data_IF_614166003460
#
_entry.id   IF_614166003460
#
_cell.length_a   1.000
_cell.length_b   1.000
_cell.length_c   1.000
_cell.angle_alpha   90.00
_cell.angle_beta   90.00
_cell.angle_gamma   90.00
#
_symmetry.space_group_name_H-M   'P 1'
#
loop_
_entity.id
_entity.type
_entity.pdbx_description
1 polymer ?
#
# COMPACT_ATOMS: atom_id res chain seq x y z
N UNK A 1 -2.62 5.48 15.11
CA UNK A 1 -2.80 6.04 13.40
C UNK A 1 -2.67 4.79 12.42
N UNK A 2 -3.46 5.11 11.35
CA UNK A 2 -3.48 3.69 10.83
C UNK A 2 -2.52 3.32 9.93
N UNK A 3 -1.23 3.71 9.53
CA UNK A 3 -0.04 3.20 9.55
C UNK A 3 0.50 2.31 10.44
N UNK A 4 0.15 2.16 11.67
CA UNK A 4 0.79 1.64 13.04
C UNK A 4 -0.31 0.31 12.93
N UNK A 5 -1.75 0.15 12.26
CA UNK A 5 -2.31 -1.29 12.37
C UNK A 5 -2.05 -1.74 10.62
N UNK A 6 -1.49 -1.16 9.73
CA UNK A 6 -0.59 -2.16 8.72
C UNK A 6 0.36 -3.04 9.67
N UNK A 7 1.05 -2.21 9.80
CA UNK A 7 2.00 -3.40 10.93
C UNK A 7 1.92 -4.05 12.03
N UNK A 8 0.66 -3.76 12.67
CA UNK A 8 0.11 -4.88 13.66
C UNK A 8 -0.96 -5.74 13.21
N UNK A 9 -1.25 -5.66 11.98
CA UNK A 9 -2.30 -6.36 11.26
C UNK A 9 -0.82 -7.71 10.10
N UNK A 10 0.32 -7.21 10.37
CA UNK A 10 1.11 -8.01 9.86
C UNK A 10 1.21 -7.91 8.01
N UNK A 11 0.25 -6.30 8.17
CA UNK A 11 0.43 -6.36 6.17
C UNK A 11 1.60 -6.06 5.85
N UNK A 12 2.44 -4.93 6.81
CA UNK A 12 3.84 -4.32 6.48
C UNK A 12 4.49 -4.82 7.52
N UNK A 13 5.65 -5.11 7.21
CA UNK A 13 6.43 -5.43 7.94
C UNK A 13 7.00 -4.18 9.05
N UNK A 14 7.55 -3.91 10.84
CA UNK A 14 7.63 -3.15 10.95
C UNK A 14 9.08 -2.28 10.61
N UNK A 15 9.45 -3.24 10.78
CA UNK A 15 10.99 -2.16 9.69
C UNK A 15 11.08 -1.22 8.09
N UNK A 16 9.74 -1.60 7.59
CA UNK A 16 9.07 -0.93 6.49
C UNK A 16 8.05 0.13 7.12
N UNK A 17 8.11 0.81 8.42
CA UNK A 17 7.04 1.71 9.14
C UNK A 17 7.35 2.80 8.16
N UNK A 18 8.31 3.59 6.95
CA UNK A 18 8.09 4.69 6.31
C UNK A 18 7.11 3.85 5.47
N UNK A 19 7.03 2.72 4.52
CA UNK A 19 6.02 2.20 3.47
C UNK A 19 4.36 1.95 3.95
N UNK A 20 4.46 1.80 5.16
CA UNK A 20 3.25 2.04 5.90
C UNK A 20 2.46 2.82 6.28
N UNK A 21 3.71 4.41 6.13
CA UNK A 21 3.19 6.14 6.28
C UNK A 21 2.35 6.22 4.84
N UNK A 22 3.23 5.95 3.69
CA UNK A 22 3.12 6.12 2.69
C UNK A 22 1.40 5.55 2.06
N UNK A 23 1.14 4.25 2.28
CA UNK A 23 0.13 3.84 2.50
C UNK A 23 -1.01 3.68 3.25
N UNK A 24 -0.86 4.45 4.00
CA UNK A 24 -1.99 4.87 4.94
C UNK A 24 -2.18 6.49 4.33
N UNK A 25 -1.48 7.39 3.94
CA UNK A 25 -1.57 8.75 3.79
C UNK A 25 -2.42 8.32 2.44
N UNK A 26 -1.93 7.52 1.36
CA UNK A 26 -2.55 7.50 0.39
C UNK A 26 -4.36 6.78 0.39
N UNK A 27 -4.37 6.28 1.02
CA UNK A 27 -5.42 5.46 1.84
C UNK A 27 -6.48 6.53 1.91
N UNK A 28 -6.43 7.58 2.81
CA UNK A 28 -6.76 8.27 3.89
C UNK A 28 -7.24 9.29 3.09
N UNK A 29 -6.37 9.43 1.80
CA UNK A 29 -6.72 11.03 0.83
C UNK A 29 -7.27 10.27 -0.78
N UNK A 30 -8.04 9.13 -0.11
CA UNK A 30 -8.25 8.08 -1.80
C UNK A 30 -7.09 8.39 -2.72
N UNK A 31 -6.21 8.48 -2.71
CA UNK A 31 -5.15 8.56 -4.24
C UNK A 31 -5.32 7.23 -4.46
N UNK A 32 -5.11 7.52 -5.85
CA UNK A 32 -5.96 6.28 -6.85
C UNK A 32 -4.23 4.92 -6.84
N UNK A 33 -3.58 5.77 -7.19
CA UNK A 33 -2.00 5.24 -7.50
C UNK A 33 -0.74 5.35 -6.30
N UNK A 34 -0.10 4.34 -5.80
CA UNK A 34 1.17 4.65 -4.73
C UNK A 34 1.78 3.76 -5.77
N UNK A 35 2.91 4.63 -6.65
CA UNK A 35 3.99 4.32 -7.59
C UNK A 35 5.44 3.61 -6.95
N UNK A 36 5.72 2.73 -7.02
CA UNK A 36 6.97 1.91 -5.89
C UNK A 36 7.87 0.86 -7.10
N UNK A 37 9.46 1.28 -6.62
CA UNK A 37 9.93 0.69 -7.08
C UNK A 37 10.29 -0.30 -5.86
N UNK A 38 9.73 -0.65 -4.77
CA UNK A 38 10.06 -1.14 -3.67
C UNK A 38 9.62 -2.59 -3.92
N UNK A 39 10.02 -3.60 -4.56
CA UNK A 39 9.44 -4.91 -4.59
C UNK A 39 9.38 -6.04 -3.47
N UNK A 40 10.76 -5.42 -2.92
CA UNK A 40 11.10 -6.08 -1.72
C UNK A 40 9.63 -6.11 -0.57
N UNK A 41 9.15 -4.68 -0.50
CA UNK A 41 8.32 -4.39 0.95
C UNK A 41 6.67 -3.75 0.07
N UNK A 42 7.13 -3.32 -0.42
CA UNK A 42 5.69 -2.26 -1.18
C UNK A 42 5.00 -3.46 -2.43
N UNK A 43 5.55 -3.41 -3.34
CA UNK A 43 5.50 -4.03 -4.45
C UNK A 43 5.28 -5.73 -4.56
N UNK A 44 5.19 -5.67 -3.67
CA UNK A 44 5.13 -7.51 -3.09
C UNK A 44 3.46 -8.27 -3.74
N UNK A 45 3.72 -8.92 -4.78
CA UNK A 45 2.40 -9.74 -4.91
C UNK A 45 1.59 -10.20 -3.47
N UNK A 46 2.80 -10.93 -2.89
CA UNK A 46 1.94 -11.85 -1.83
C UNK A 46 1.87 -10.51 -0.50
N UNK A 47 2.16 -9.20 -0.65
CA UNK A 47 1.97 -8.14 0.14
C UNK A 47 0.79 -7.00 -0.15
N UNK A 48 0.21 -7.21 -1.53
CA UNK A 48 -0.22 -6.06 -1.63
C UNK A 48 -1.74 -6.70 -1.21
N UNK A 49 -2.09 -8.00 -1.44
CA UNK A 49 -3.39 -8.23 -0.57
C UNK A 49 -3.69 -8.20 0.78
N UNK A 50 -2.35 -8.00 1.34
CA UNK A 50 -2.91 -8.10 2.53
C UNK A 50 -3.02 -5.92 3.01
N UNK A 51 -2.21 -5.47 2.22
CA UNK A 51 -1.99 -4.44 2.64
C UNK A 51 -3.57 -3.98 2.01
N UNK A 52 -4.57 -4.66 0.89
CA UNK A 52 -5.79 -3.79 0.76
C UNK A 52 -7.02 -4.40 1.47
N UNK A 53 -6.35 -5.81 2.11
CA UNK A 53 -7.74 -6.41 3.15
C UNK A 53 -7.33 -5.11 4.35
N UNK A 54 -6.67 -4.81 5.14
CA UNK A 54 -6.60 -4.01 6.08
C UNK A 54 -6.86 -2.78 5.56
N UNK A 55 -6.85 -1.79 4.39
CA UNK A 55 -7.17 -0.97 3.93
C UNK A 55 -8.76 -0.87 4.23
N UNK A 56 -9.21 -2.26 3.19
CA UNK A 56 -11.01 -2.16 3.56
C UNK A 56 -11.39 -2.23 4.58
N UNK A 57 -10.94 -3.22 5.29
CA UNK A 57 -11.06 -3.61 6.64
C UNK A 57 -11.44 -2.10 7.96
N UNK A 58 -10.23 -1.48 7.71
CA UNK A 58 -10.41 0.01 8.42
C UNK A 58 -11.49 1.26 7.36
N UNK A 59 -12.29 0.82 6.58
CA UNK A 59 -13.20 1.80 5.66
C UNK A 59 -12.46 2.39 4.72
N UNK A 60 -11.49 2.06 4.27
CA UNK A 60 -10.62 2.98 2.91
C UNK A 60 -10.42 2.15 2.27
N UNK A 61 -10.25 3.14 0.83
CA UNK A 61 -10.64 2.43 -0.59
C UNK A 61 -8.58 2.63 -0.85
N UNK A 62 -7.79 0.84 -0.97
CA UNK A 62 -6.55 1.03 -0.84
C UNK A 62 -6.18 1.33 -2.34
N UNK A 63 -4.54 2.19 -2.53
CA UNK A 63 -4.25 2.46 -3.52
C UNK A 63 -3.86 1.54 -4.77
N UNK A 64 -3.38 1.77 -5.45
CA UNK A 64 -3.61 0.84 -6.60
C UNK A 64 -1.75 0.64 -6.50
N UNK A 65 -1.09 0.14 -5.37
CA UNK A 65 0.38 -0.41 -5.73
C UNK A 65 1.09 -1.17 -6.70
N UNK A 66 2.09 -0.30 -7.65
CA UNK A 66 3.02 -0.85 -8.59
C UNK A 66 3.96 -0.03 -8.81
N UNK A 67 4.65 -1.03 -9.76
CA UNK A 67 5.61 -0.08 -10.18
C UNK A 67 5.33 1.09 -11.00
N UNK A 68 5.77 2.39 -11.78
CA UNK A 68 5.62 3.51 -11.99
C UNK A 68 5.71 2.80 -13.82
N UNK A 69 6.36 1.46 -14.26
CA UNK A 69 6.29 1.24 -15.38
C UNK A 69 4.65 0.17 -15.56
N UNK A 70 4.76 -0.56 -15.14
CA UNK A 70 3.08 -1.31 -14.79
C UNK A 70 1.99 -0.14 -14.83
N UNK A 71 1.89 1.06 -13.94
CA UNK A 71 0.71 2.49 -14.13
C UNK A 71 1.01 2.72 -15.71
N UNK A 72 2.43 3.08 -16.07
CA UNK A 72 1.92 3.93 -17.05
C UNK A 72 1.81 2.84 -18.26
N UNK A 73 1.93 1.43 -18.20
CA UNK A 73 0.79 0.50 -19.23
C UNK A 73 -0.68 0.51 -18.98
N UNK A 74 -0.65 0.61 -17.77
CA UNK A 74 -2.28 0.29 -17.05
C UNK A 74 -3.12 1.31 -17.59
N UNK A 75 -2.26 2.70 -17.67
CA UNK A 75 -3.15 4.20 -17.96
C UNK A 75 -3.35 4.37 -20.00
N UNK A 76 -4.44 5.16 -19.70
CA UNK A 76 -4.96 4.91 -21.21
C UNK A 76 -4.19 6.13 -21.99
#
# INVERSE_FOLDING_TARGET
MFAQQLVIEKAILKIALPDAIHVAVAAIHAIPYLATWNFSHLANPCTIPKIEKVCRDAGYVPPRIASPQTIMEELP
#
